data_IF_808848217094
#
_entry.id   IF_808848217094
#
_cell.length_a   1.000
_cell.length_b   1.000
_cell.length_c   1.000
_cell.angle_alpha   90.00
_cell.angle_beta   90.00
_cell.angle_gamma   90.00
#
_symmetry.space_group_name_H-M   'P 1'
#
loop_
_entity.id
_entity.type
_entity.pdbx_description
1 polymer ?
#
# COMPACT_ATOMS: atom_id res chain seq x y z
N UNK A 1 49.74 -0.89 30.51
CA UNK A 1 48.52 -1.11 29.72
C UNK A 1 47.22 -0.65 30.54
N UNK A 2 46.54 -0.39 30.18
CA UNK A 2 44.76 0.18 30.65
C UNK A 2 44.20 -0.80 30.69
N UNK A 3 44.08 -0.92 31.78
CA UNK A 3 42.63 -2.22 32.49
C UNK A 3 41.68 -1.72 33.25
N UNK A 4 40.38 -2.28 32.92
CA UNK A 4 39.08 -2.29 33.93
C UNK A 4 39.85 -3.12 35.11
N UNK A 5 39.63 -2.93 36.20
CA UNK A 5 39.91 -3.75 37.50
C UNK A 5 38.40 -4.62 38.00
N UNK A 6 38.36 -5.52 37.87
CA UNK A 6 37.31 -6.13 38.21
C UNK A 6 37.34 -6.61 39.49
N UNK A 7 38.32 -7.29 40.17
CA UNK A 7 38.41 -7.33 41.58
C UNK A 7 40.07 -7.38 41.60
N UNK A 8 40.30 -7.77 42.94
CA UNK A 8 42.36 -7.63 43.32
C UNK A 8 42.81 -7.83 41.84
N UNK A 9 43.05 -9.04 42.02
CA UNK A 9 43.73 -10.09 40.36
C UNK A 9 43.28 -10.04 39.12
N UNK A 10 41.68 -9.78 38.78
CA UNK A 10 40.80 -9.82 37.55
C UNK A 10 40.79 -8.57 37.02
N UNK A 11 40.91 -8.43 35.68
CA UNK A 11 40.70 -7.30 34.87
C UNK A 11 40.27 -7.30 33.67
N UNK A 12 39.83 -6.11 32.66
CA UNK A 12 39.67 -6.74 31.69
C UNK A 12 40.54 -5.63 30.64
N UNK A 13 41.23 -5.87 29.52
CA UNK A 13 42.16 -5.06 29.07
C UNK A 13 41.84 -4.92 27.38
N UNK A 14 42.70 -4.82 26.53
CA UNK A 14 42.33 -5.18 24.97
C UNK A 14 42.60 -6.69 24.79
N UNK A 15 43.42 -7.21 25.22
CA UNK A 15 43.17 -8.82 24.98
C UNK A 15 42.12 -10.04 25.09
N UNK A 16 41.27 -9.19 26.56
CA UNK A 16 40.31 -10.22 27.22
C UNK A 16 40.04 -9.79 28.60
N UNK A 17 39.61 -10.70 29.06
CA UNK A 17 39.63 -10.82 30.79
C UNK A 17 40.87 -11.74 31.33
N UNK A 18 42.06 -10.84 32.13
CA UNK A 18 42.91 -10.80 32.35
C UNK A 18 42.99 -11.28 34.15
N UNK A 19 43.76 -12.05 34.62
CA UNK A 19 43.84 -12.61 35.36
C UNK A 19 45.67 -13.10 36.12
N UNK A 20 45.89 -12.15 37.19
CA UNK A 20 46.98 -11.91 37.29
C UNK A 20 47.18 -12.76 38.35
N UNK A 21 48.10 -13.86 38.75
CA UNK A 21 48.78 -15.17 39.69
C UNK A 21 50.13 -14.77 39.57
N UNK A 22 50.22 -14.14 41.01
CA UNK A 22 51.84 -13.64 41.71
C UNK A 22 52.81 -14.81 41.41
N UNK A 23 52.43 -16.08 41.68
CA UNK A 23 53.40 -17.63 41.13
C UNK A 23 53.17 -18.16 39.53
N UNK A 24 51.90 -18.13 38.73
CA UNK A 24 52.16 -18.70 37.26
C UNK A 24 52.26 -17.15 36.44
N UNK A 25 52.09 -15.88 36.92
CA UNK A 25 52.24 -14.86 35.55
C UNK A 25 50.64 -14.84 35.22
N UNK A 26 50.52 -14.20 34.07
CA UNK A 26 49.16 -13.16 33.78
C UNK A 26 48.72 -14.31 33.11
N UNK A 27 47.15 -14.53 32.93
CA UNK A 27 46.62 -15.88 32.77
C UNK A 27 45.20 -14.73 32.10
N UNK A 28 45.42 -15.19 30.21
CA UNK A 28 44.62 -13.94 29.33
C UNK A 28 43.60 -14.95 29.02
N UNK A 29 42.50 -14.87 29.28
CA UNK A 29 40.70 -15.41 28.62
C UNK A 29 40.83 -14.68 27.16
N UNK A 30 41.57 -14.55 26.24
CA UNK A 30 41.08 -14.00 25.02
C UNK A 30 39.83 -13.53 24.15
N UNK A 31 39.68 -12.30 23.67
CA UNK A 31 38.50 -12.41 22.78
C UNK A 31 38.34 -13.54 21.76
N UNK A 32 37.16 -13.83 21.87
CA UNK A 32 36.28 -15.05 20.68
C UNK A 32 35.60 -14.54 20.26
N UNK A 33 35.03 -14.82 19.43
CA UNK A 33 33.83 -15.18 18.49
C UNK A 33 32.58 -16.08 19.07
N UNK A 34 32.07 -14.99 19.69
CA UNK A 34 30.49 -15.55 20.68
C UNK A 34 30.10 -17.16 19.92
N UNK A 35 29.69 -17.32 18.94
CA UNK A 35 29.02 -18.42 18.32
C UNK A 35 28.25 -18.76 19.62
N UNK A 36 27.07 -17.77 19.78
CA UNK A 36 25.88 -17.87 20.31
C UNK A 36 25.84 -18.27 22.27
N UNK A 37 27.48 -17.49 22.39
CA UNK A 37 27.70 -17.70 23.89
C UNK A 37 27.03 -16.39 24.70
N UNK A 38 26.67 -15.94 25.10
CA UNK A 38 26.68 -14.60 25.94
C UNK A 38 25.21 -14.37 25.42
N UNK A 39 24.45 -14.78 25.76
CA UNK A 39 22.94 -14.76 25.03
C UNK A 39 22.54 -13.39 26.37
N UNK A 40 22.78 -13.42 27.60
CA UNK A 40 23.09 -12.63 28.46
C UNK A 40 23.02 -11.17 27.88
N UNK A 41 23.82 -11.02 27.12
CA UNK A 41 24.37 -9.63 26.41
C UNK A 41 23.48 -8.93 25.87
N UNK A 42 22.21 -9.93 25.39
CA UNK A 42 21.17 -8.79 24.58
C UNK A 42 20.20 -8.80 25.16
N UNK A 43 20.18 -9.39 26.73
CA UNK A 43 19.05 -9.08 27.98
C UNK A 43 18.99 -7.38 27.50
N UNK A 44 17.84 -6.77 28.14
CA UNK A 44 17.47 -5.14 28.42
C UNK A 44 17.61 -4.33 26.99
N UNK A 45 18.19 -5.34 25.86
CA UNK A 45 18.46 -4.66 24.46
C UNK A 45 17.18 -4.35 23.68
N UNK A 46 16.78 -3.47 23.20
CA UNK A 46 15.61 -3.19 22.26
C UNK A 46 16.25 -2.28 21.06
N UNK A 47 16.49 -2.54 19.46
CA UNK A 47 16.31 -3.80 19.17
C UNK A 47 17.64 -4.72 19.65
N UNK A 48 17.60 -6.35 19.25
CA UNK A 48 18.34 -7.39 19.83
C UNK A 48 19.86 -6.22 19.26
N UNK A 49 21.20 -6.82 20.33
CA UNK A 49 22.28 -6.02 19.36
C UNK A 49 23.27 -6.90 18.97
N UNK A 50 24.01 -6.78 18.13
CA UNK A 50 25.03 -7.67 17.27
C UNK A 50 26.42 -7.64 18.70
N UNK A 51 26.08 -8.99 19.56
CA UNK A 51 27.31 -9.75 20.15
C UNK A 51 28.91 -10.20 18.94
N UNK A 52 29.84 -8.93 19.63
CA UNK A 52 30.56 -9.12 18.22
C UNK A 52 32.20 -9.66 19.32
N UNK A 53 32.16 -9.79 20.27
CA UNK A 53 33.23 -10.58 21.19
C UNK A 53 32.57 -11.41 22.52
N UNK A 54 33.38 -12.37 22.92
CA UNK A 54 33.02 -12.61 23.99
C UNK A 54 34.69 -13.60 24.79
N UNK A 55 34.79 -12.92 25.93
CA UNK A 55 35.70 -13.94 26.58
C UNK A 55 35.00 -14.20 28.08
N UNK A 56 35.52 -15.80 28.55
CA UNK A 56 35.45 -16.41 29.66
C UNK A 56 36.74 -16.20 30.50
N UNK A 57 36.91 -16.08 31.80
CA UNK A 57 37.75 -16.17 32.49
C UNK A 57 37.38 -17.30 33.94
N UNK A 58 37.23 -18.32 34.07
CA UNK A 58 36.30 -18.87 35.68
C UNK A 58 35.08 -18.16 35.78
N UNK A 59 34.80 -17.61 36.95
CA UNK A 59 32.98 -16.88 36.77
C UNK A 59 32.94 -15.66 36.06
N UNK A 60 34.06 -15.08 35.73
CA UNK A 60 33.88 -13.87 34.84
C UNK A 60 33.43 -13.92 33.66
N UNK A 61 33.12 -13.45 33.06
CA UNK A 61 32.40 -13.93 31.51
C UNK A 61 32.19 -12.01 31.08
N UNK A 62 32.45 -11.88 29.55
CA UNK A 62 32.30 -10.53 29.14
C UNK A 62 32.42 -9.98 27.37
N UNK A 63 31.79 -9.70 27.29
CA UNK A 63 30.86 -9.72 26.15
C UNK A 63 30.54 -7.57 25.44
N UNK A 64 31.12 -7.86 24.33
CA UNK A 64 31.38 -6.43 23.27
C UNK A 64 29.98 -6.77 22.37
N UNK A 65 28.89 -5.85 22.71
CA UNK A 65 27.34 -5.82 22.41
C UNK A 65 27.51 -3.92 21.43
N UNK A 66 26.51 -4.33 19.96
CA UNK A 66 26.91 -2.99 19.46
C UNK A 66 25.37 -3.14 18.81
N UNK A 67 25.12 -1.60 18.33
CA UNK A 67 23.62 -1.54 17.35
C UNK A 67 24.67 -0.41 16.66
N UNK A 68 25.31 -0.96 15.33
CA UNK A 68 25.86 0.40 14.65
C UNK A 68 27.18 0.92 15.63
N UNK A 69 27.33 1.94 15.60
CA UNK A 69 28.32 2.74 16.25
C UNK A 69 27.82 2.91 18.01
N UNK A 70 26.79 2.38 18.71
CA UNK A 70 26.28 2.37 19.84
C UNK A 70 26.68 1.15 20.02
N UNK A 71 27.70 0.95 21.05
CA UNK A 71 28.79 0.10 21.93
C UNK A 71 28.50 0.03 23.29
N UNK A 72 28.57 -1.09 23.48
CA UNK A 72 28.71 -1.38 25.43
C UNK A 72 29.49 -2.31 25.53
N UNK A 73 30.57 -2.58 26.36
CA UNK A 73 30.61 -4.19 27.38
C UNK A 73 30.14 -3.75 27.96
N UNK A 74 29.78 -5.33 28.31
CA UNK A 74 29.00 -6.35 29.17
C UNK A 74 30.06 -6.96 30.36
N UNK A 75 29.58 -7.40 31.49
CA UNK A 75 30.47 -7.78 31.86
C UNK A 75 29.58 -8.03 33.45
N UNK A 76 30.02 -9.54 33.73
CA UNK A 76 29.52 -10.32 34.64
C UNK A 76 30.16 -11.28 35.47
N UNK A 77 29.91 -11.85 36.68
CA UNK A 77 30.07 -12.69 37.88
C UNK A 77 29.57 -13.49 37.90
N UNK A 78 29.95 -15.03 37.64
CA UNK A 78 28.66 -16.03 38.44
C UNK A 78 27.79 -15.96 37.85
N UNK A 79 26.77 -15.72 36.50
CA UNK A 79 25.37 -15.27 36.39
C UNK A 79 25.06 -14.41 36.94
N UNK A 80 25.23 -13.39 37.52
CA UNK A 80 24.94 -12.15 38.53
C UNK A 80 24.24 -11.03 37.28
N UNK A 81 23.97 -9.86 37.87
CA UNK A 81 23.57 -9.20 36.92
C UNK A 81 24.57 -8.17 36.25
N UNK A 82 24.90 -8.17 34.72
CA UNK A 82 26.04 -7.56 33.90
C UNK A 82 25.96 -6.18 34.62
N UNK A 83 27.12 -5.69 34.62
CA UNK A 83 27.65 -4.04 34.82
C UNK A 83 28.14 -3.87 33.22
N UNK A 84 27.35 -2.69 32.81
CA UNK A 84 27.50 -2.62 31.75
C UNK A 84 28.50 -1.08 31.53
N UNK A 85 29.15 -0.55 30.60
CA UNK A 85 30.31 0.13 30.52
C UNK A 85 29.88 0.66 28.87
N UNK A 86 29.90 1.94 28.97
CA UNK A 86 29.58 2.70 27.74
C UNK A 86 31.16 2.52 26.55
N UNK A 87 30.89 2.27 25.49
CA UNK A 87 32.23 2.70 24.49
C UNK A 87 32.08 3.49 23.30
N UNK A 88 30.50 3.65 22.88
CA UNK A 88 30.24 4.44 22.17
C UNK A 88 28.66 4.86 22.15
N UNK A 89 28.15 5.87 22.26
CA UNK A 89 26.75 6.21 22.22
C UNK A 89 26.31 6.83 20.70
N UNK A 90 25.83 6.57 20.18
CA UNK A 90 25.11 7.14 19.30
C UNK A 90 23.30 6.53 19.04
N UNK A 91 22.94 7.59 19.22
CA UNK A 91 21.21 7.59 19.52
C UNK A 91 20.57 6.76 17.89
N UNK A 92 21.04 8.28 17.21
CA UNK A 92 20.72 7.35 15.73
C UNK A 92 21.29 6.09 15.35
N UNK A 93 22.40 5.52 15.61
CA UNK A 93 22.38 4.16 14.98
C UNK A 93 21.25 2.68 15.84
N UNK A 94 20.96 3.64 17.51
CA UNK A 94 20.10 2.66 18.36
C UNK A 94 18.85 2.57 17.42
N UNK A 95 18.24 4.01 16.69
CA UNK A 95 17.20 4.03 16.13
C UNK A 95 17.24 3.24 15.14
N UNK A 96 18.39 3.35 13.87
CA UNK A 96 18.03 2.76 13.10
C UNK A 96 18.18 1.24 13.01
N UNK A 97 19.08 0.92 13.86
CA UNK A 97 18.63 -0.90 14.77
C UNK A 97 17.19 -1.45 14.65
N UNK A 98 16.34 -0.29 15.55
CA UNK A 98 15.07 -0.37 15.55
C UNK A 98 14.11 -0.19 14.08
N UNK A 99 14.52 0.19 13.46
CA UNK A 99 14.07 0.63 12.09
C UNK A 99 14.09 -0.63 11.54
N UNK A 100 15.35 -1.20 11.02
CA UNK A 100 15.74 -2.42 10.50
C UNK A 100 15.17 -3.79 11.17
N UNK A 101 15.13 -3.85 12.51
CA UNK A 101 14.59 -5.38 13.10
C UNK A 101 12.83 -4.46 12.64
N UNK A 102 11.90 -3.81 12.64
CA UNK A 102 10.69 -3.45 12.63
C UNK A 102 10.56 -3.81 11.18
N UNK A 103 11.52 -3.68 10.13
CA UNK A 103 10.91 -3.72 8.20
C UNK A 103 11.87 -4.37 8.15
N UNK A 104 13.19 -4.65 8.37
CA UNK A 104 13.73 -6.02 7.36
C UNK A 104 13.99 -7.00 7.95
N UNK A 105 15.20 -7.06 9.25
CA UNK A 105 15.17 -8.45 9.93
C UNK A 105 16.02 -8.03 10.85
N UNK A 106 16.20 -8.88 11.71
CA UNK A 106 17.07 -8.94 13.46
C UNK A 106 18.64 -8.31 12.69
N UNK A 107 18.96 -7.26 13.88
CA UNK A 107 20.63 -6.76 13.63
C UNK A 107 20.47 -6.03 12.07
N UNK A 108 19.59 -5.46 11.49
CA UNK A 108 20.22 -4.69 10.47
C UNK A 108 19.94 -3.54 10.61
N UNK A 109 19.99 -2.43 9.98
CA UNK A 109 20.14 -0.77 10.11
C UNK A 109 19.72 -0.64 9.14
N UNK A 110 18.23 0.53 9.26
CA UNK A 110 18.00 1.24 7.91
C UNK A 110 17.85 3.05 8.05
N UNK A 111 18.48 3.28 6.89
CA UNK A 111 18.51 4.29 6.72
C UNK A 111 16.78 4.94 5.83
N UNK A 112 15.85 5.70 6.57
CA UNK A 112 14.98 6.06 5.35
C UNK A 112 15.12 7.57 4.96
N UNK A 113 14.61 7.44 3.15
CA UNK A 113 14.13 8.43 2.67
C UNK A 113 13.20 9.04 2.74
N UNK A 114 11.42 8.31 3.23
CA UNK A 114 10.47 8.53 2.82
C UNK A 114 9.58 7.71 3.61
N UNK A 115 8.34 7.93 4.16
CA UNK A 115 7.29 7.50 5.01
C UNK A 115 6.24 7.84 4.18
N UNK A 116 5.06 6.77 4.05
CA UNK A 116 3.63 7.17 4.22
C UNK A 116 3.28 6.48 5.42
N UNK A 117 2.91 7.28 6.04
CA UNK A 117 1.72 6.65 7.71
C UNK A 117 0.70 6.40 7.13
N UNK A 118 0.48 4.89 8.20
CA UNK A 118 -0.98 4.62 7.83
C UNK A 118 -2.07 5.69 8.17
N UNK A 119 -2.64 6.36 9.49
CA UNK A 119 -3.10 7.26 9.40
C UNK A 119 -3.07 8.50 8.28
N UNK A 120 -2.52 8.81 7.63
CA UNK A 120 -2.09 9.90 6.90
C UNK A 120 -2.69 9.34 5.37
N UNK A 121 -2.62 7.98 5.16
CA UNK A 121 -3.16 8.03 3.55
C UNK A 121 -4.68 7.91 3.23
N UNK A 122 -5.00 8.38 2.36
CA UNK A 122 -6.20 8.01 1.45
C UNK A 122 -6.62 7.00 0.79
N UNK A 123 -6.81 6.33 1.04
CA UNK A 123 -7.47 5.17 0.14
C UNK A 123 -8.78 5.44 -1.33
N UNK A 124 -8.60 4.85 -2.07
CA UNK A 124 -9.51 4.51 -3.47
C UNK A 124 -10.90 4.66 -2.89
N UNK A 125 -12.07 5.32 -3.57
CA UNK A 125 -13.48 5.07 -3.64
C UNK A 125 -14.07 4.56 -4.48
N UNK A 126 -15.11 3.67 -4.04
CA UNK A 126 -15.79 2.97 -4.93
C UNK A 126 -16.69 3.02 -4.73
N UNK A 127 -17.59 3.94 -5.70
CA UNK A 127 -19.12 4.97 -5.25
C UNK A 127 -20.47 3.88 -5.47
N UNK A 128 -21.25 4.12 -5.00
CA UNK A 128 -22.03 3.58 -4.72
C UNK A 128 -22.04 1.75 -3.69
N UNK A 129 -20.54 1.15 -3.61
CA UNK A 129 -20.11 0.09 -2.85
C UNK A 129 -19.61 0.77 -1.29
N UNK A 130 -20.05 -0.41 -0.21
CA UNK A 130 -19.50 -0.08 0.87
C UNK A 130 -17.92 -0.98 1.32
N UNK A 131 -16.82 -0.50 1.80
CA UNK A 131 -16.14 -1.03 2.25
C UNK A 131 -16.22 -1.70 3.26
N UNK A 132 -15.86 -3.04 3.28
CA UNK A 132 -16.17 -4.32 4.19
C UNK A 132 -14.97 -4.43 4.99
N UNK A 133 -14.11 -4.44 4.54
CA UNK A 133 -12.73 -5.34 4.57
C UNK A 133 -11.73 -4.24 4.42
N UNK A 134 -10.17 -3.70 5.27
CA UNK A 134 -9.07 -3.21 4.96
C UNK A 134 -7.84 -3.81 5.53
N UNK A 135 -6.82 -4.23 4.87
CA UNK A 135 -5.27 -4.39 5.54
C UNK A 135 -4.29 -4.04 4.73
N UNK A 136 -3.42 -3.21 5.45
CA UNK A 136 -2.44 -1.83 5.46
C UNK A 136 -1.28 -2.73 5.68
N UNK A 137 -0.27 -2.99 5.48
CA UNK A 137 0.74 -3.20 5.33
C UNK A 137 2.14 -2.61 4.75
N UNK A 138 3.02 -2.20 5.11
CA UNK A 138 3.96 -1.66 4.56
C UNK A 138 4.93 -2.35 3.92
N UNK A 139 5.31 -1.37 2.86
CA UNK A 139 5.89 -1.76 1.72
C UNK A 139 7.27 -0.80 1.65
N UNK A 140 8.19 -2.02 1.33
CA UNK A 140 9.49 -1.30 1.33
C UNK A 140 10.57 -1.58 0.14
N UNK A 141 11.03 -0.26 -0.17
CA UNK A 141 11.42 -0.02 -1.24
C UNK A 141 12.79 0.40 -0.81
N UNK A 142 14.18 -0.64 -1.40
CA UNK A 142 15.14 -0.98 -1.55
C UNK A 142 16.07 0.15 -2.37
N UNK A 143 17.29 0.83 -1.81
CA UNK A 143 18.20 2.30 -2.62
C UNK A 143 16.98 3.10 -3.28
N UNK A 144 16.15 3.68 -2.64
CA UNK A 144 15.48 4.83 -2.87
C UNK A 144 16.33 5.93 -3.46
N UNK A 145 16.11 6.90 -4.60
CA UNK A 145 16.54 8.30 -4.34
C UNK A 145 15.80 8.95 -3.00
N UNK A 146 16.75 10.45 -2.67
CA UNK A 146 16.12 11.07 -1.87
C UNK A 146 17.20 11.94 -1.01
N UNK A 147 16.98 12.36 0.27
CA UNK A 147 17.38 12.39 1.63
C UNK A 147 17.01 11.70 2.47
N UNK A 148 18.06 11.61 3.28
CA UNK A 148 17.98 10.82 4.17
C UNK A 148 16.83 11.32 5.61
N UNK A 149 16.05 10.92 6.13
CA UNK A 149 15.06 11.11 7.11
C UNK A 149 16.11 10.83 8.72
N UNK A 150 15.89 12.32 9.29
CA UNK A 150 16.17 11.70 10.75
C UNK A 150 15.70 10.38 11.59
N UNK A 151 16.67 9.62 12.00
CA UNK A 151 16.56 8.27 12.20
C UNK A 151 15.48 8.51 13.80
N UNK A 152 15.39 9.23 14.25
CA UNK A 152 14.42 9.59 15.11
C UNK A 152 13.10 10.02 14.99
N UNK A 153 12.62 10.71 13.91
CA UNK A 153 11.56 10.49 13.17
C UNK A 153 11.14 9.83 12.29
N UNK A 154 11.95 9.06 11.68
CA UNK A 154 11.68 7.78 10.38
C UNK A 154 11.68 6.66 11.49
N UNK A 155 12.03 6.68 13.19
CA UNK A 155 11.41 4.87 13.94
C UNK A 155 9.92 5.84 14.26
N UNK A 156 10.04 6.89 14.57
CA UNK A 156 8.53 7.35 14.98
C UNK A 156 7.74 7.11 13.89
N UNK A 157 8.00 7.52 12.40
CA UNK A 157 6.53 7.82 11.18
C UNK A 157 6.36 6.29 10.70
N UNK A 158 6.99 5.29 11.54
CA UNK A 158 7.20 3.93 11.41
C UNK A 158 6.35 3.09 12.59
N UNK A 159 6.24 4.01 13.70
CA UNK A 159 5.55 3.66 14.79
C UNK A 159 5.95 2.44 15.66
N UNK A 160 7.77 2.04 15.33
CA UNK A 160 8.39 1.51 15.36
C UNK A 160 8.98 2.04 17.51
N UNK A 161 8.47 0.88 18.25
CA UNK A 161 8.79 1.29 19.63
C UNK A 161 10.01 1.92 19.94
N UNK A 162 10.36 2.64 21.06
CA UNK A 162 11.45 3.05 21.59
C UNK A 162 12.49 2.34 21.77
N UNK A 163 13.91 2.85 21.07
CA UNK A 163 15.07 2.00 21.16
C UNK A 163 15.38 2.30 22.61
N UNK A 164 16.11 1.07 22.97
CA UNK A 164 16.37 1.39 24.23
C UNK A 164 17.75 -0.18 25.06
N UNK A 165 18.76 0.32 25.49
CA UNK A 165 20.08 -0.34 25.69
C UNK A 165 20.22 0.12 27.05
N UNK A 166 21.11 -1.03 27.74
CA UNK A 166 21.35 -1.09 29.18
C UNK A 166 21.98 0.35 29.89
N UNK A 167 21.58 0.57 30.70
CA UNK A 167 22.77 2.10 31.58
C UNK A 167 24.07 1.84 31.39
N UNK A 168 24.42 2.52 30.41
CA UNK A 168 26.24 2.37 30.25
C UNK A 168 27.10 3.55 30.53
N UNK A 169 27.63 4.06 31.96
CA UNK A 169 28.75 4.92 32.18
C UNK A 169 29.47 5.21 31.34
N UNK A 170 30.05 6.20 31.06
CA UNK A 170 31.36 6.19 30.36
C UNK A 170 32.57 6.29 30.98
N UNK A 171 32.75 5.39 31.61
CA UNK A 171 34.28 5.44 32.93
C UNK A 171 34.88 4.33 32.50
N UNK A 172 35.27 3.88 31.10
CA UNK A 172 36.40 2.87 31.17
C UNK A 172 37.52 3.92 30.88
N UNK A 173 38.50 3.55 30.85
CA UNK A 173 40.52 4.57 30.51
C UNK A 173 39.68 4.79 28.76
N UNK A 174 40.63 5.60 28.24
CA UNK A 174 40.32 6.00 26.99
C UNK A 174 41.42 5.24 26.33
N UNK A 175 42.50 4.37 26.19
CA UNK A 175 43.05 4.19 25.95
C UNK A 175 42.70 2.38 25.81
N UNK A 176 42.13 2.23 26.54
CA UNK A 176 41.04 0.12 27.13
C UNK A 176 39.95 0.70 25.62
N UNK A 177 39.29 1.87 26.00
CA UNK A 177 37.92 2.79 25.10
C UNK A 177 38.21 2.29 23.16
N UNK A 178 39.42 2.92 23.06
CA UNK A 178 40.26 2.91 21.93
C UNK A 178 40.18 1.50 20.96
N UNK A 179 40.99 0.93 22.06
CA UNK A 179 41.18 -0.75 21.68
C UNK A 179 40.25 -1.44 21.65
N UNK A 180 39.20 -1.48 22.36
CA UNK A 180 37.90 -2.14 22.19
C UNK A 180 37.54 -1.36 21.00
N UNK A 181 37.01 -0.25 20.24
CA UNK A 181 36.33 0.10 19.46
C UNK A 181 37.19 -0.21 18.35
N UNK A 182 38.33 -0.36 18.12
CA UNK A 182 39.54 -0.84 16.94
C UNK A 182 39.04 -1.98 16.86
N UNK A 183 38.52 -2.93 17.80
CA UNK A 183 38.05 -4.37 17.41
C UNK A 183 36.94 -4.49 17.35
N UNK A 184 35.70 -3.81 17.26
CA UNK A 184 34.31 -3.35 16.95
C UNK A 184 34.67 -3.17 15.21
N UNK A 185 35.45 -2.53 14.81
CA UNK A 185 35.73 -1.61 13.57
C UNK A 185 36.17 -2.75 12.47
N UNK A 186 37.10 -3.93 13.38
CA UNK A 186 36.87 -5.31 12.18
C UNK A 186 36.01 -5.67 11.63
N UNK A 187 34.78 -5.59 11.87
CA UNK A 187 33.33 -5.99 11.67
C UNK A 187 32.28 -5.02 10.79
N UNK A 188 32.61 -4.88 9.24
CA UNK A 188 32.22 -3.69 9.66
C UNK A 188 30.41 -3.35 9.70
N UNK A 189 30.00 -2.25 9.84
CA UNK A 189 27.99 -2.04 9.90
C UNK A 189 27.72 -2.08 8.01
N UNK A 190 26.56 -2.35 7.72
CA UNK A 190 25.81 -2.50 6.84
C UNK A 190 24.68 -1.67 7.55
N UNK A 191 24.67 -0.39 6.40
CA UNK A 191 23.09 0.66 6.86
C UNK A 191 22.50 -0.36 5.04
N UNK A 192 21.10 -0.14 4.91
CA UNK A 192 20.67 -0.20 4.16
C UNK A 192 19.49 0.98 3.97
N UNK A 193 19.26 1.62 3.45
CA UNK A 193 18.74 2.39 2.65
C UNK A 193 17.49 2.17 2.14
N UNK A 194 16.18 2.89 2.85
CA UNK A 194 14.97 2.04 1.89
C UNK A 194 13.77 3.20 2.33
N UNK A 195 13.08 3.02 1.37
CA UNK A 195 11.84 4.24 1.66
C UNK A 195 10.36 3.35 1.80
N UNK A 196 9.63 3.43 2.69
CA UNK A 196 8.30 3.03 2.88
C UNK A 196 7.51 3.49 2.69
N UNK A 197 6.44 2.67 1.44
CA UNK A 197 5.51 3.12 1.20
C UNK A 197 3.97 2.23 1.70
N UNK A 198 3.00 1.72 1.11
CA UNK A 198 2.13 0.62 1.67
C UNK A 198 1.87 -0.09 0.71
N UNK A 199 1.41 -1.36 0.84
CA UNK A 199 0.13 -1.75 0.89
C UNK A 199 -1.18 -2.27 0.85
N UNK A 200 -1.83 -1.83 0.15
CA UNK A 200 -3.38 -1.77 0.67
C UNK A 200 -4.30 -2.62 0.16
N UNK A 201 -5.07 -3.47 0.81
CA UNK A 201 -5.49 -4.62 0.37
C UNK A 201 -7.28 -4.45 0.80
N UNK A 202 -8.19 -4.06 0.23
CA UNK A 202 -9.38 -3.89 0.39
C UNK A 202 -10.57 -4.78 -0.12
N UNK A 203 -11.76 -5.20 0.38
CA UNK A 203 -12.46 -5.88 0.02
C UNK A 203 -13.97 -4.81 -0.09
N UNK A 204 -14.83 -4.37 -1.02
CA UNK A 204 -15.74 -3.62 -0.90
C UNK A 204 -17.10 -4.41 -1.56
N UNK A 205 -17.88 -4.22 -0.88
CA UNK A 205 -19.50 -4.60 -1.08
C UNK A 205 -20.27 -3.86 -2.08
N UNK A 206 -20.82 -4.35 -3.55
CA UNK A 206 -21.61 -3.78 -4.20
C UNK A 206 -23.44 -3.71 -3.80
N UNK A 207 -23.97 -2.70 -4.49
CA UNK A 207 -25.18 -3.07 -4.27
C UNK A 207 -25.82 -4.50 -4.25
N UNK A 208 -25.20 -5.38 -5.61
CA UNK A 208 -25.30 -6.81 -5.76
C UNK A 208 -25.13 -7.64 -5.11
N UNK A 209 -24.98 -6.98 -3.56
CA UNK A 209 -23.76 -8.21 -3.08
C UNK A 209 -22.92 -8.63 -3.58
N UNK A 210 -22.28 -8.81 -4.38
CA UNK A 210 -20.69 -8.65 -4.97
C UNK A 210 -19.66 -7.93 -4.13
N UNK A 211 -18.59 -9.39 -3.51
CA UNK A 211 -17.29 -8.37 -3.16
C UNK A 211 -16.01 -8.56 -4.10
N UNK A 212 -16.18 -7.15 -4.24
CA UNK A 212 -14.45 -6.59 -4.85
C UNK A 212 -13.53 -6.57 -4.37
N UNK A 213 -12.84 -7.58 -4.52
CA UNK A 213 -11.43 -7.17 -4.44
C UNK A 213 -10.63 -6.20 -4.68
N UNK A 214 -10.10 -5.62 -4.19
CA UNK A 214 -8.76 -3.96 -4.51
C UNK A 214 -7.83 -4.15 -4.09
N UNK A 215 -6.40 -4.52 -4.89
CA UNK A 215 -5.01 -4.69 -3.88
C UNK A 215 -4.17 -3.42 -4.78
N UNK A 216 -3.67 -2.37 -4.22
CA UNK A 216 -3.05 -0.89 -5.08
C UNK A 216 -1.62 -1.26 -4.11
N UNK A 217 -0.84 -0.27 -4.44
CA UNK A 217 0.11 0.32 -3.64
C UNK A 217 0.85 2.02 -3.59
N UNK A 218 0.34 2.18 -2.52
CA UNK A 218 0.96 3.35 -1.85
C UNK A 218 2.52 3.93 -2.02
N UNK A 219 3.28 4.75 -3.20
CA UNK A 219 4.27 5.25 -2.93
C UNK A 219 4.87 5.90 -1.97
N UNK A 220 6.27 5.58 -1.62
CA UNK A 220 6.83 5.87 -0.33
C UNK A 220 6.58 8.06 -0.71
N UNK A 221 6.21 8.14 0.49
CA UNK A 221 5.67 9.95 1.37
C UNK A 221 4.45 9.98 -0.07
N UNK A 222 4.00 9.35 -0.19
CA UNK A 222 2.63 9.61 -0.55
C UNK A 222 1.28 9.47 0.09
N UNK A 223 0.10 10.26 0.34
CA UNK A 223 -0.94 10.01 0.94
C UNK A 223 -2.16 8.92 -0.08
N UNK A 224 -2.10 9.16 -1.17
CA UNK A 224 -2.96 8.81 -1.99
C UNK A 224 -2.40 7.75 -2.68
N UNK A 225 -3.59 6.99 -2.65
CA UNK A 225 -3.74 5.39 -3.32
C UNK A 225 -4.36 5.87 -4.40
N UNK A 226 -4.14 5.18 -5.85
CA UNK A 226 -4.68 5.00 -6.87
C UNK A 226 -4.86 3.57 -7.22
N UNK A 227 -6.08 3.37 -8.16
CA UNK A 227 -6.08 1.90 -9.17
C UNK A 227 -6.41 2.29 -10.43
N UNK A 228 -6.05 1.23 -10.80
CA UNK A 228 -6.05 1.45 -12.69
C UNK A 228 -7.33 1.40 -13.18
N UNK A 229 -7.70 2.62 -14.11
CA UNK A 229 -9.09 2.23 -14.87
C UNK A 229 -9.16 1.20 -15.86
N UNK A 230 -10.08 0.23 -15.62
CA UNK A 230 -9.50 -0.79 -16.73
C UNK A 230 -9.99 -0.69 -18.07
N UNK A 231 -10.80 0.48 -18.17
CA UNK A 231 -11.28 0.48 -19.68
C UNK A 231 -10.44 2.01 -20.29
N UNK A 232 -9.43 2.78 -19.61
CA UNK A 232 -8.57 3.67 -19.76
C UNK A 232 -7.17 3.32 -19.62
N UNK A 233 -6.57 2.32 -18.90
CA UNK A 233 -4.91 2.51 -18.18
C UNK A 233 -4.72 3.15 -17.20
N UNK A 234 -4.99 3.87 -17.47
CA UNK A 234 -5.25 5.52 -16.34
C UNK A 234 -5.60 5.19 -14.75
N UNK A 235 -4.37 5.69 -13.70
CA UNK A 235 -4.25 5.95 -12.72
C UNK A 235 -5.84 6.94 -12.10
N UNK A 236 -6.56 6.13 -11.24
CA UNK A 236 -7.52 7.28 -10.48
C UNK A 236 -7.98 6.50 -9.24
N UNK A 237 -8.06 7.93 -8.55
CA UNK A 237 -8.67 7.69 -6.92
C UNK A 237 -9.85 7.15 -6.57
N UNK A 238 -11.07 7.47 -7.83
CA UNK A 238 -12.57 7.02 -7.26
C UNK A 238 -12.68 6.65 -8.85
N UNK A 239 -13.78 5.54 -8.57
CA UNK A 239 -13.92 4.65 -9.53
C UNK A 239 -15.44 4.25 -9.73
N UNK A 240 -16.13 3.56 -9.90
CA UNK A 240 -17.07 2.61 -10.19
C UNK A 240 -17.36 1.75 -10.38
N UNK A 241 -17.91 0.31 -9.93
CA UNK A 241 -18.41 -0.93 -10.59
C UNK A 241 -19.13 -0.85 -11.74
N UNK A 242 -18.55 -1.29 -12.92
CA UNK A 242 -19.90 -2.05 -13.84
C UNK A 242 -20.36 -2.98 -13.50
N UNK A 243 -21.78 -3.67 -14.52
CA UNK A 243 -22.22 -4.72 -14.21
C UNK A 243 -21.99 -5.66 -14.27
N UNK A 244 -20.50 -6.26 -15.03
CA UNK A 244 -19.26 -7.01 -14.97
C UNK A 244 -18.23 -6.81 -14.12
N UNK A 245 -19.00 -6.33 -13.13
CA UNK A 245 -17.69 -5.65 -11.64
C UNK A 245 -16.25 -5.21 -12.41
N UNK A 246 -16.05 -4.71 -13.57
CA UNK A 246 -15.07 -4.15 -14.24
C UNK A 246 -15.24 -2.64 -13.29
N UNK A 247 -14.02 -2.13 -13.09
CA UNK A 247 -13.49 -1.13 -12.30
C UNK A 247 -13.51 0.11 -13.60
N UNK A 248 -14.40 1.20 -13.33
CA UNK A 248 -13.56 2.44 -14.30
C UNK A 248 -14.24 3.94 -13.47
N UNK A 249 -13.60 4.75 -13.79
CA UNK A 249 -13.45 6.00 -13.64
C UNK A 249 -15.16 6.74 -14.21
N UNK A 250 -15.02 5.88 -15.15
CA UNK A 250 -16.92 6.87 -15.87
C UNK A 250 -16.99 5.49 -16.43
N UNK A 251 -18.95 5.33 -16.82
CA UNK A 251 -19.52 4.68 -16.67
C UNK A 251 -20.77 5.00 -17.58
N UNK A 252 -21.31 4.49 -18.82
CA UNK A 252 -22.14 4.51 -19.71
C UNK A 252 -23.88 3.59 -19.25
N UNK A 253 -24.49 4.36 -19.14
CA UNK A 253 -26.26 3.62 -18.51
C UNK A 253 -26.81 3.35 -19.71
N UNK A 254 -27.06 2.02 -19.46
CA UNK A 254 -28.15 1.92 -20.25
C UNK A 254 -29.67 2.38 -20.66
N UNK A 255 -30.33 3.03 -21.22
CA UNK A 255 -31.27 3.89 -20.94
C UNK A 255 -32.62 2.66 -20.79
N UNK A 256 -32.41 0.91 -21.39
CA UNK A 256 -33.53 0.05 -21.43
C UNK A 256 -33.33 -0.41 -19.81
N UNK A 257 -32.45 -1.25 -19.50
CA UNK A 257 -32.62 -1.91 -18.37
C UNK A 257 -31.48 -1.28 -17.27
N UNK A 258 -31.24 0.47 -17.43
CA UNK A 258 -30.62 0.98 -16.43
C UNK A 258 -29.39 0.25 -15.81
N UNK A 259 -28.43 -0.20 -16.33
CA UNK A 259 -27.43 -1.60 -15.86
C UNK A 259 -25.87 -0.24 -16.18
N UNK A 260 -25.11 0.02 -15.78
CA UNK A 260 -23.94 0.60 -16.13
C UNK A 260 -22.94 -0.46 -16.93
N UNK A 261 -22.38 0.20 -17.80
CA UNK A 261 -21.41 -0.20 -18.74
C UNK A 261 -19.76 0.38 -18.85
N UNK A 262 -19.09 -0.46 -18.61
CA UNK A 262 -17.51 0.42 -19.18
C UNK A 262 -17.39 -0.11 -20.31
N UNK A 263 -16.29 0.68 -20.97
CA UNK A 263 -15.83 0.59 -22.43
C UNK A 263 -15.17 -1.13 -22.47
N UNK A 264 -14.52 -1.34 -21.19
CA UNK A 264 -14.08 -2.83 -21.15
C UNK A 264 -15.66 -4.05 -21.36
N UNK A 265 -16.14 -3.75 -21.63
CA UNK A 265 -17.22 -4.84 -21.05
C UNK A 265 -17.71 -5.32 -22.64
N UNK A 266 -17.98 -6.42 -22.98
CA UNK A 266 -18.26 -6.88 -24.38
C UNK A 266 -19.48 -6.32 -24.98
N UNK A 267 -20.43 -5.73 -24.38
CA UNK A 267 -21.68 -5.10 -24.69
C UNK A 267 -21.67 -3.63 -24.62
N UNK A 268 -20.68 -3.20 -24.46
CA UNK A 268 -20.87 -1.74 -24.16
C UNK A 268 -21.98 -0.91 -24.80
N UNK A 269 -22.31 0.01 -24.35
CA UNK A 269 -23.61 0.94 -24.39
C UNK A 269 -23.28 1.78 -25.84
N UNK A 270 -24.04 1.19 -26.58
CA UNK A 270 -23.72 2.57 -27.74
C UNK A 270 -25.09 3.03 -28.22
N UNK A 271 -24.74 4.01 -29.17
CA UNK A 271 -26.34 4.97 -29.67
C UNK A 271 -27.10 3.73 -30.69
N UNK A 272 -28.14 4.12 -30.19
CA UNK A 272 -29.37 3.17 -31.21
C UNK A 272 -29.54 3.43 -32.48
N UNK A 273 -29.07 2.78 -33.59
CA UNK A 273 -29.14 3.03 -34.80
C UNK A 273 -30.53 4.34 -35.60
N UNK A 274 -31.21 4.05 -34.82
CA UNK A 274 -32.69 4.60 -34.92
C UNK A 274 -32.61 6.21 -34.60
N UNK A 275 -32.88 5.72 -32.62
CA UNK A 275 -33.49 7.05 -32.02
C UNK A 275 -32.22 7.57 -31.02
N UNK A 276 -30.89 6.78 -31.53
CA UNK A 276 -29.65 7.40 -30.83
C UNK A 276 -30.16 7.45 -29.53
N UNK A 277 -30.14 6.46 -28.58
CA UNK A 277 -30.50 6.47 -27.52
C UNK A 277 -29.57 5.77 -26.59
N UNK A 278 -29.29 5.88 -25.66
CA UNK A 278 -27.49 4.66 -25.19
C UNK A 278 -28.55 3.29 -25.08
N UNK A 279 -28.30 2.61 -25.45
CA UNK A 279 -28.50 0.67 -25.31
C UNK A 279 -27.29 0.08 -25.66
N UNK A 280 -26.99 -1.04 -24.23
CA UNK A 280 -26.20 -1.74 -24.21
C UNK A 280 -26.00 -2.63 -24.85
N UNK A 281 -25.40 -4.15 -25.30
CA UNK A 281 -25.60 -4.92 -26.55
C UNK A 281 -26.66 -6.13 -26.18
N UNK A 282 -26.87 -6.42 -24.72
CA UNK A 282 -28.41 -7.08 -24.24
C UNK A 282 -29.39 -6.53 -24.83
N UNK A 283 -29.68 -5.35 -24.61
CA UNK A 283 -30.94 -4.54 -25.15
C UNK A 283 -30.90 -4.21 -26.18
N UNK A 284 -29.90 -4.25 -27.14
CA UNK A 284 -29.94 -4.44 -28.85
C UNK A 284 -30.76 -5.48 -29.46
N UNK A 285 -31.88 -5.67 -30.47
CA UNK A 285 -32.51 -6.95 -30.52
C UNK A 285 -32.77 -7.28 -32.19
N UNK A 286 -32.05 -6.26 -32.87
CA UNK A 286 -31.94 -6.60 -34.09
C UNK A 286 -30.38 -6.27 -34.66
N UNK A 287 -30.30 -6.87 -35.74
CA UNK A 287 -29.11 -7.33 -36.23
C UNK A 287 -28.14 -5.69 -36.86
N UNK A 288 -29.44 -5.01 -37.08
CA UNK A 288 -28.75 -3.71 -37.29
C UNK A 288 -28.62 -2.57 -36.10
N UNK A 289 -28.76 -2.96 -34.91
CA UNK A 289 -28.05 -2.01 -34.06
C UNK A 289 -28.98 -1.31 -33.66
N UNK A 290 -30.72 -1.66 -33.45
CA UNK A 290 -31.74 -0.96 -33.09
C UNK A 290 -32.28 -1.64 -31.47
N UNK A 291 -32.96 -0.54 -31.01
CA UNK A 291 -33.06 -1.00 -29.36
C UNK A 291 -34.59 -1.60 -29.27
N UNK A 292 -34.86 -2.27 -28.24
CA UNK A 292 -36.22 -2.60 -27.86
C UNK A 292 -37.38 -1.77 -28.61
N UNK A 293 -37.66 -0.73 -27.93
CA UNK A 293 -38.46 0.22 -28.32
C UNK A 293 -38.33 0.54 -29.74
N UNK A 294 -37.42 0.81 -30.41
CA UNK A 294 -37.37 1.02 -31.79
C UNK A 294 -37.89 -0.45 -32.63
N UNK A 295 -37.41 -1.57 -32.41
CA UNK A 295 -37.74 -2.74 -32.57
C UNK A 295 -39.13 -3.04 -32.80
N UNK A 296 -40.32 -2.36 -31.31
CA UNK A 296 -41.14 -2.85 -31.37
C UNK A 296 -42.04 -1.40 -31.94
N UNK A 297 -41.60 -0.84 -32.97
CA UNK A 297 -42.43 0.28 -33.76
C UNK A 297 -43.49 0.08 -34.45
N UNK A 298 -44.75 -0.15 -33.74
CA UNK A 298 -46.15 -0.37 -34.53
C UNK A 298 -47.06 0.73 -35.09
N UNK A 299 -47.83 0.91 -36.22
CA UNK A 299 -47.97 1.94 -36.68
C UNK A 299 -49.17 2.00 -35.88
N UNK A 300 -49.45 3.42 -35.53
CA UNK A 300 -51.02 3.66 -34.90
C UNK A 300 -51.61 3.96 -35.43
N UNK A 301 -52.90 3.20 -35.01
CA UNK A 301 -54.50 3.55 -35.70
C UNK A 301 -54.85 5.11 -35.49
N UNK A 302 -55.98 4.72 -36.68
CA UNK A 302 -56.41 6.38 -37.51
C UNK A 302 -57.13 6.83 -35.92
N UNK A 303 -58.05 6.19 -35.26
CA UNK A 303 -58.19 6.61 -33.84
C UNK A 303 -57.69 7.19 -32.95
N UNK A 304 -56.28 6.32 -32.68
CA UNK A 304 -55.31 6.65 -31.93
C UNK A 304 -54.29 8.12 -32.12
N UNK A 305 -54.13 8.43 -33.29
CA UNK A 305 -53.12 9.44 -33.63
C UNK A 305 -52.91 11.09 -33.41
N UNK A 306 -54.07 11.04 -32.80
CA UNK A 306 -54.46 12.44 -32.05
C UNK A 306 -53.78 12.53 -30.31
N UNK A 307 -53.45 11.44 -30.19
CA UNK A 307 -53.07 11.26 -28.47
C UNK A 307 -51.38 11.75 -28.87
N UNK A 308 -50.64 11.18 -30.24
CA UNK A 308 -49.39 11.82 -30.34
C UNK A 308 -49.56 12.80 -31.01
N UNK A 309 -50.05 13.99 -31.18
CA UNK A 309 -50.22 14.84 -31.71
C UNK A 309 -49.77 14.63 -33.23
N UNK A 310 -50.71 13.70 -34.10
CA UNK A 310 -50.92 13.89 -35.43
C UNK A 310 -52.24 13.79 -35.59
N UNK A 311 -52.34 14.87 -36.79
CA UNK A 311 -53.12 15.35 -37.53
C UNK A 311 -54.10 14.21 -38.58
N UNK A 312 -55.07 14.21 -39.31
CA UNK A 312 -55.97 12.91 -39.82
C UNK A 312 -54.78 12.85 -41.17
N UNK A 313 -54.35 13.78 -42.13
CA UNK A 313 -53.19 13.29 -42.95
C UNK A 313 -52.24 12.71 -42.27
N UNK A 314 -51.40 12.41 -41.04
CA UNK A 314 -50.51 12.04 -41.03
C UNK A 314 -50.29 10.66 -40.52
N UNK A 315 -49.34 10.07 -40.35
CA UNK A 315 -49.17 8.95 -39.42
C UNK A 315 -48.46 8.79 -38.44
N UNK A 316 -48.28 8.08 -37.54
CA UNK A 316 -48.03 7.70 -36.10
C UNK A 316 -47.07 6.33 -36.39
N UNK A 317 -45.98 5.97 -35.55
CA UNK A 317 -45.63 4.64 -34.92
C UNK A 317 -45.26 5.16 -33.46
N UNK A 318 -45.56 3.79 -32.65
CA UNK A 318 -44.88 4.19 -31.76
C UNK A 318 -44.30 2.54 -30.78
N UNK A 319 -43.71 2.98 -30.02
CA UNK A 319 -42.78 1.86 -29.57
C UNK A 319 -42.30 1.73 -28.19
N UNK A 320 -42.00 0.80 -27.33
CA UNK A 320 -42.54 1.16 -26.04
C UNK A 320 -41.07 -0.17 -24.99
N UNK A 321 -40.70 0.01 -24.20
CA UNK A 321 -40.03 -0.96 -23.65
C UNK A 321 -40.18 -0.51 -22.32
N UNK A 322 -39.61 -1.14 -21.09
CA UNK A 322 -39.30 -0.27 -19.81
C UNK A 322 -38.53 0.57 -20.24
N UNK A 323 -38.72 1.77 -19.22
CA UNK A 323 -37.70 3.14 -19.07
C UNK A 323 -37.80 3.93 -20.51
N UNK A 324 -38.12 2.91 -22.16
CA UNK A 324 -37.85 4.16 -23.03
C UNK A 324 -39.26 3.88 -23.72
N UNK A 325 -39.74 4.71 -24.31
CA UNK A 325 -40.63 4.96 -25.48
C UNK A 325 -40.33 6.17 -26.76
N UNK A 326 -40.63 5.82 -27.79
CA UNK A 326 -39.98 6.41 -28.96
C UNK A 326 -41.29 6.43 -29.97
N UNK A 327 -41.53 7.72 -30.19
CA UNK A 327 -42.55 8.18 -31.56
C UNK A 327 -42.09 8.38 -32.79
N UNK A 328 -42.56 7.83 -33.53
CA UNK A 328 -42.02 8.44 -35.07
C UNK A 328 -43.40 9.09 -35.70
N UNK A 329 -43.63 10.23 -35.79
CA UNK A 329 -44.68 11.22 -36.77
C UNK A 329 -44.09 11.62 -38.01
N UNK A 330 -45.29 11.16 -39.15
CA UNK A 330 -45.18 12.10 -40.16
C UNK A 330 -46.03 12.64 -40.07
N UNK A 331 -46.00 14.21 -40.50
CA UNK A 331 -46.99 15.12 -41.30
C UNK A 331 -46.75 15.88 -42.14
N UNK A 332 -47.66 15.60 -43.45
CA UNK A 332 -47.25 15.98 -44.40
C UNK A 332 -45.67 14.96 -45.31
N UNK A 333 -44.76 15.98 -45.26
CA UNK A 333 -43.45 15.66 -45.97
C UNK A 333 -42.03 15.79 -44.98
N UNK A 334 -42.65 16.09 -43.72
CA UNK A 334 -41.63 15.88 -42.43
C UNK A 334 -41.72 14.72 -41.70
N UNK A 335 -40.72 14.09 -41.00
CA UNK A 335 -40.52 13.15 -39.69
C UNK A 335 -39.67 13.29 -39.08
N UNK A 336 -40.54 13.31 -37.68
CA UNK A 336 -39.78 13.60 -36.29
C UNK A 336 -39.63 12.22 -35.62
N UNK A 337 -38.78 11.97 -35.16
CA UNK A 337 -38.88 10.75 -34.15
C UNK A 337 -38.55 11.77 -32.75
N UNK A 338 -39.54 11.03 -31.95
CA UNK A 338 -39.30 11.56 -30.11
C UNK A 338 -39.04 10.38 -29.65
N UNK A 339 -38.09 10.64 -28.72
CA UNK A 339 -37.32 9.33 -27.59
C UNK A 339 -37.84 9.72 -26.05
N UNK A 340 -38.49 9.32 -25.57
CA UNK A 340 -38.43 9.71 -24.22
C UNK A 340 -37.73 8.57 -23.04
N UNK A 341 -36.75 8.71 -22.56
CA UNK A 341 -35.99 8.03 -21.35
C UNK A 341 -35.35 8.41 -20.35
N UNK A 342 -34.47 7.87 -19.48
CA UNK A 342 -33.90 8.53 -18.69
C UNK A 342 -33.60 9.67 -18.39
N UNK A 343 -32.88 10.03 -19.35
CA UNK A 343 -32.22 11.27 -20.43
C UNK A 343 -33.40 12.58 -20.30
N UNK A 344 -34.46 12.40 -20.36
CA UNK A 344 -36.07 13.05 -21.26
C UNK A 344 -36.27 13.26 -22.08
N UNK A 345 -36.62 13.85 -22.46
CA UNK A 345 -37.30 13.69 -24.13
C UNK A 345 -36.25 14.60 -24.96
N UNK A 346 -36.66 13.89 -26.24
CA UNK A 346 -35.05 14.36 -27.44
C UNK A 346 -36.15 14.19 -28.74
N UNK A 347 -36.43 15.31 -29.23
CA UNK A 347 -37.03 15.01 -30.92
C UNK A 347 -35.85 15.20 -32.05
N UNK A 348 -35.82 14.56 -32.81
CA UNK A 348 -34.73 14.27 -33.70
C UNK A 348 -36.16 14.32 -35.36
N UNK A 349 -35.09 14.95 -36.17
CA UNK A 349 -35.73 15.14 -37.95
C UNK A 349 -35.36 13.94 -38.37
N UNK A 350 -36.16 13.60 -38.79
CA UNK A 350 -35.64 11.86 -39.96
C UNK A 350 -35.85 12.32 -40.90
N UNK A 351 -34.78 12.01 -42.11
CA UNK A 351 -34.58 12.18 -43.46
C UNK A 351 -35.63 10.75 -44.08
N UNK A 352 -36.53 11.01 -44.78
CA UNK A 352 -37.53 10.00 -45.84
C UNK A 352 -36.66 8.62 -45.59
N UNK A 353 -35.62 8.66 -46.36
CA UNK A 353 -35.05 7.51 -46.46
C UNK A 353 -34.33 6.83 -45.59
N UNK A 354 -34.05 7.30 -44.25
CA UNK A 354 -34.35 6.04 -42.46
C UNK A 354 -35.91 5.79 -42.91
N UNK A 355 -36.52 6.09 -42.97
CA UNK A 355 -38.06 6.13 -42.93
C UNK A 355 -38.56 4.76 -43.67
N UNK A 356 -38.41 5.06 -44.80
CA UNK A 356 -38.37 3.67 -46.01
C UNK A 356 -37.45 2.44 -45.53
N UNK A 357 -36.43 2.47 -44.96
CA UNK A 357 -35.89 0.96 -44.23
C UNK A 357 -36.51 0.86 -42.89
N UNK A 358 -37.88 1.14 -42.38
CA UNK A 358 -38.35 1.10 -41.29
C UNK A 358 -39.31 0.03 -41.70
N UNK A 359 -40.02 -0.05 -42.96
CA UNK A 359 -41.28 -0.57 -43.57
C UNK A 359 -41.03 -2.19 -44.21
#
# INVERSE_FOLDING_TARGET
MSRLTLDDDTGIDDGGIVSRDTASGDTVAAWEDPAGRATWAAEDWQPEPEIVAYARLGPWEAALARIGRHAQLGVRHDGGRPAWHGLGKSPGDMNRGMVGATLLAPGRLADVTAVTRQEDFTGVQVQGAQRVQQLVVPRIVEHPPGEEMEPAEARFAIGAPAAQAPAAPLDLPEELTEALLRRLRRKPVDVTRIAVGLRVAETWQLPDGFQLPLVYDVAPGKSQGYVVDESTGTAVTSLQACRNHHLAGTLAWCAHCLLPTCPACPETVRPCRLCQGATCGDCVVTEDGRCRACAALTKVGMFARAKYGVGAGGSAWHGESPNVQVTIRQQRNWWTLERWDRSGRVTIPLDPGVVQYLR
#
